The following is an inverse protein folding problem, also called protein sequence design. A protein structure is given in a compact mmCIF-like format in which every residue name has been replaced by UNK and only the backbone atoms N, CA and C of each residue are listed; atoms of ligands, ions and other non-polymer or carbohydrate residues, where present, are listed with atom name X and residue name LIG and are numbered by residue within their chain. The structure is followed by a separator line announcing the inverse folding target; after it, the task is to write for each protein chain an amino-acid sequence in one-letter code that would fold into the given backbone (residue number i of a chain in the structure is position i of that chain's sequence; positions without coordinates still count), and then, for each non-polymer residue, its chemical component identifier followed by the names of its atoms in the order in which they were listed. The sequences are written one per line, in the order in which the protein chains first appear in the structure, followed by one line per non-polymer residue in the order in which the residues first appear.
data_IF_937696264723
#
_entry.id   IF_937696264723
#
_cell.length_a   1.000
_cell.length_b   1.000
_cell.length_c   1.000
_cell.angle_alpha   90.00
_cell.angle_beta   90.00
_cell.angle_gamma   90.00
#
_symmetry.space_group_name_H-M   'P 1'
#
loop_
_entity.id
_entity.type
_entity.pdbx_description
1 polymer ?
#
# COMPACT_ATOMS: atom_id res chain seq x y z
N UNK A 1 -11.41 61.15 -11.97
CA UNK A 1 -10.24 60.08 -11.24
C UNK A 1 -9.06 59.61 -12.33
N UNK A 2 -7.95 60.04 -12.20
CA UNK A 2 -6.96 59.58 -13.28
C UNK A 2 -5.97 58.68 -12.87
N UNK A 3 -5.22 58.18 -13.83
CA UNK A 3 -4.60 56.55 -13.98
C UNK A 3 -4.03 56.61 -12.88
N UNK A 4 -3.34 57.55 -12.58
CA UNK A 4 -2.32 57.76 -11.25
C UNK A 4 -2.85 57.44 -10.22
N UNK A 5 -3.40 57.70 -9.74
CA UNK A 5 -4.63 57.50 -8.38
C UNK A 5 -4.64 56.10 -7.91
N UNK A 6 -4.86 55.21 -9.13
CA UNK A 6 -4.89 53.63 -8.96
C UNK A 6 -3.71 52.85 -8.52
N UNK A 7 -2.89 53.28 -9.09
CA UNK A 7 -1.18 52.85 -8.68
C UNK A 7 -0.49 53.58 -7.33
N UNK A 8 -1.49 54.14 -6.67
CA UNK A 8 -1.06 54.17 -5.40
C UNK A 8 -1.69 54.16 -4.16
N UNK A 9 -2.70 53.05 -4.18
CA UNK A 9 -3.53 51.51 -4.00
C UNK A 9 -2.57 50.73 -3.76
N UNK A 10 -1.97 50.38 -4.35
CA UNK A 10 -1.65 48.91 -4.56
C UNK A 10 0.04 48.83 -3.67
N UNK A 11 0.62 50.12 -3.45
CA UNK A 11 1.90 49.73 -2.73
C UNK A 11 1.12 49.39 -1.31
N UNK A 12 2.09 47.88 -0.56
CA UNK A 12 2.43 47.31 0.81
C UNK A 12 1.39 46.67 1.14
N UNK A 13 0.55 45.13 0.37
CA UNK A 13 0.42 44.26 0.90
C UNK A 13 1.34 42.98 0.00
N UNK A 14 2.07 42.70 -0.69
CA UNK A 14 3.09 42.33 -1.48
C UNK A 14 3.90 41.17 -0.20
N UNK A 15 3.20 40.87 0.96
CA UNK A 15 3.31 39.82 1.58
C UNK A 15 3.40 38.50 0.85
N UNK A 16 4.61 38.29 -0.33
CA UNK A 16 4.16 36.68 -1.14
C UNK A 16 4.33 35.80 0.37
N UNK A 17 3.34 35.20 0.61
CA UNK A 17 3.23 34.37 1.84
C UNK A 17 3.59 33.21 1.06
N UNK A 18 5.31 32.84 1.76
CA UNK A 18 5.99 31.94 1.21
C UNK A 18 5.46 31.28 2.00
N UNK A 19 4.37 30.11 1.37
CA UNK A 19 3.79 28.84 1.80
C UNK A 19 5.13 28.30 1.87
N UNK A 20 5.40 27.59 2.94
CA UNK A 20 7.03 27.21 3.34
C UNK A 20 6.38 25.83 2.62
N UNK A 21 7.04 25.75 1.71
CA UNK A 21 7.10 24.21 0.97
C UNK A 21 7.10 23.46 2.07
N UNK A 22 6.12 22.53 2.45
CA UNK A 22 5.88 21.81 3.63
C UNK A 22 7.07 21.09 3.64
N UNK A 23 8.06 21.24 4.67
CA UNK A 23 9.39 20.13 5.12
C UNK A 23 8.06 19.11 4.54
N UNK A 24 9.09 17.90 3.81
CA UNK A 24 8.48 16.75 3.98
C UNK A 24 8.75 16.56 5.11
N UNK A 25 7.07 15.81 5.41
CA UNK A 25 6.91 14.83 6.60
C UNK A 25 7.85 13.80 6.22
N UNK A 26 9.49 13.61 7.05
CA UNK A 26 9.77 12.22 7.20
C UNK A 26 9.00 11.69 8.11
N UNK A 27 8.45 10.41 7.58
CA UNK A 27 7.96 9.06 8.13
C UNK A 27 9.13 8.76 8.69
N UNK A 28 8.70 8.52 10.01
CA UNK A 28 9.26 7.42 11.29
C UNK A 28 10.05 6.39 10.70
N UNK A 29 11.11 6.59 10.43
CA UNK A 29 11.86 5.10 10.47
C UNK A 29 10.98 3.97 11.37
N UNK A 30 10.52 2.59 11.68
CA UNK A 30 10.59 1.71 11.80
C UNK A 30 12.22 1.43 12.62
N UNK A 31 12.36 0.68 13.60
CA UNK A 31 13.07 0.55 14.63
C UNK A 31 14.15 -0.57 14.18
N UNK A 32 14.81 -0.45 13.76
CA UNK A 32 15.92 -1.68 13.24
C UNK A 32 16.08 -2.69 14.56
N UNK A 33 15.97 -3.76 14.41
CA UNK A 33 16.16 -5.19 14.83
C UNK A 33 17.06 -5.98 14.59
N UNK A 34 17.65 -6.98 15.33
CA UNK A 34 18.21 -7.92 15.29
C UNK A 34 17.85 -9.14 13.89
N UNK A 35 18.44 -10.03 13.23
CA UNK A 35 17.67 -10.69 12.62
C UNK A 35 16.81 -12.30 13.23
N UNK A 36 17.69 -11.92 14.51
CA UNK A 36 17.59 -13.07 15.36
C UNK A 36 18.43 -14.22 15.15
N UNK A 37 18.84 -15.08 15.97
CA UNK A 37 19.14 -16.93 15.60
C UNK A 37 19.04 -17.47 14.29
N UNK A 38 17.70 -17.02 13.61
CA UNK A 38 17.16 -18.14 12.59
C UNK A 38 16.17 -17.24 11.66
N UNK A 39 17.72 -16.49 11.22
CA UNK A 39 17.22 -16.05 9.42
C UNK A 39 16.92 -17.06 8.81
N UNK A 40 16.84 -16.18 8.09
CA UNK A 40 16.15 -16.94 6.12
C UNK A 40 18.34 -17.28 5.65
N UNK A 41 18.27 -18.40 5.67
CA UNK A 41 20.18 -19.00 4.75
C UNK A 41 19.94 -18.41 3.26
N UNK A 42 20.94 -18.14 3.09
CA UNK A 42 21.71 -18.01 1.72
C UNK A 42 21.35 -19.05 0.30
N UNK A 43 21.21 -20.75 1.38
CA UNK A 43 21.23 -21.73 0.56
C UNK A 43 19.12 -21.86 0.41
N UNK A 44 18.52 -20.93 1.08
CA UNK A 44 17.56 -21.12 0.90
C UNK A 44 16.50 -20.10 0.51
N UNK A 45 17.62 -18.87 -0.40
CA UNK A 45 16.74 -18.01 -1.18
C UNK A 45 16.14 -18.41 -2.15
N UNK A 46 16.20 -18.95 -2.89
CA UNK A 46 15.14 -19.98 -4.04
C UNK A 46 13.86 -20.23 -3.64
N UNK A 47 13.77 -20.94 -2.63
CA UNK A 47 12.82 -21.72 -2.31
C UNK A 47 11.82 -20.85 -1.33
N UNK A 48 12.27 -19.75 -0.94
CA UNK A 48 11.27 -18.90 -0.12
C UNK A 48 11.06 -17.54 -1.06
N UNK A 49 10.84 -17.58 -2.65
CA UNK A 49 10.18 -17.00 -3.33
C UNK A 49 9.35 -17.50 -3.33
N UNK A 50 8.41 -17.30 -2.31
CA UNK A 50 6.64 -17.22 -2.68
C UNK A 50 6.10 -16.34 -1.62
N UNK A 51 4.95 -16.16 -1.42
CA UNK A 51 3.62 -15.42 -0.67
C UNK A 51 3.23 -16.63 0.23
N UNK A 52 2.66 -17.78 0.10
CA UNK A 52 1.96 -18.84 0.26
C UNK A 52 3.26 -19.46 1.25
N UNK A 53 3.55 -19.20 2.41
CA UNK A 53 4.46 -19.56 3.03
C UNK A 53 3.98 -20.78 4.32
N UNK A 54 3.11 -21.59 4.15
CA UNK A 54 2.85 -22.42 5.08
C UNK A 54 3.07 -24.18 5.23
N UNK A 55 2.99 -23.97 3.69
CA UNK A 55 3.65 -25.68 3.84
C UNK A 55 2.45 -26.75 4.19
N UNK A 56 2.89 -27.58 5.14
CA UNK A 56 1.94 -28.65 5.98
C UNK A 56 1.89 -28.10 7.76
N UNK A 57 2.55 -27.14 7.69
CA UNK A 57 2.48 -26.63 9.43
C UNK A 57 1.28 -26.11 9.51
N UNK A 58 0.94 -27.11 10.64
CA UNK A 58 -0.54 -26.84 11.70
C UNK A 58 -0.67 -25.43 12.42
N UNK A 59 -1.82 -24.98 12.20
CA UNK A 59 -2.11 -23.73 12.83
C UNK A 59 -3.48 -22.75 12.41
N UNK A 60 -3.80 -21.51 13.05
CA UNK A 60 -5.01 -20.83 12.60
C UNK A 60 -4.15 -19.80 11.18
N UNK A 61 -4.78 -20.04 10.19
CA UNK A 61 -4.73 -19.17 8.62
C UNK A 61 -4.16 -17.80 9.70
N UNK A 62 -3.46 -17.28 8.46
CA UNK A 62 -3.11 -15.78 8.86
C UNK A 62 -2.29 -14.91 7.45
N UNK A 63 -3.08 -14.02 7.48
CA UNK A 63 -3.03 -13.36 5.98
C UNK A 63 -2.06 -11.70 6.63
N UNK A 64 -0.87 -11.87 6.09
CA UNK A 64 -0.27 -10.57 6.62
C UNK A 64 0.28 -9.58 5.21
N UNK A 65 -0.30 -8.43 5.29
CA UNK A 65 -0.16 -7.41 4.42
C UNK A 65 1.28 -6.69 5.51
N UNK A 66 2.15 -6.38 5.05
CA UNK A 66 2.98 -4.69 5.14
C UNK A 66 2.67 -4.29 3.52
N UNK A 67 2.85 -2.96 4.05
CA UNK A 67 3.29 -1.90 3.00
C UNK A 67 4.50 -1.02 3.32
N UNK A 68 5.28 -0.95 2.77
CA UNK A 68 6.53 -0.37 2.53
C UNK A 68 6.62 0.85 2.22
N UNK A 69 7.06 2.31 3.15
CA UNK A 69 7.34 3.43 2.53
C UNK A 69 8.44 3.87 2.55
N UNK A 70 9.43 4.72 1.75
CA UNK A 70 10.46 5.20 1.89
C UNK A 70 10.72 6.22 2.94
N UNK A 71 11.72 6.84 3.94
CA UNK A 71 11.31 7.80 4.85
C UNK A 71 11.89 9.34 3.96
N UNK A 72 12.55 9.54 3.07
CA UNK A 72 12.73 10.89 2.39
C UNK A 72 11.56 11.61 2.17
N UNK A 73 10.45 10.65 1.67
CA UNK A 73 9.32 11.35 1.40
C UNK A 73 7.76 10.74 1.22
N UNK A 74 7.80 9.55 2.50
CA UNK A 74 6.75 8.56 2.52
C UNK A 74 5.85 8.12 1.43
N UNK A 75 6.49 7.76 0.50
CA UNK A 75 5.87 7.21 -0.84
C UNK A 75 6.18 6.15 -0.90
N UNK A 76 5.61 5.08 -1.34
CA UNK A 76 5.55 3.98 -1.55
C UNK A 76 6.72 3.32 -1.84
N UNK A 77 7.85 2.21 -1.46
CA UNK A 77 8.74 1.87 -2.28
C UNK A 77 8.29 0.90 -2.62
N UNK A 78 8.32 1.22 -4.54
CA UNK A 78 7.99 -0.23 -5.48
C UNK A 78 8.72 -0.97 -5.67
N UNK A 79 8.38 -2.49 -6.36
CA UNK A 79 9.31 -3.74 -6.15
C UNK A 79 10.90 -3.76 -4.79
N UNK A 80 10.52 -3.52 -3.79
CA UNK A 80 11.01 -3.56 -2.61
C UNK A 80 10.84 -4.86 -2.46
N UNK A 81 12.12 -5.98 -2.70
CA UNK A 81 12.26 -7.09 -2.03
C UNK A 81 11.56 -6.77 -0.16
N UNK A 82 10.77 -8.65 0.07
CA UNK A 82 10.48 -8.07 1.61
C UNK A 82 10.68 -9.73 1.75
N UNK A 83 11.33 -9.87 2.43
CA UNK A 83 11.47 -11.65 3.29
C UNK A 83 11.08 -10.98 4.50
N UNK A 84 10.63 -12.40 4.69
CA UNK A 84 9.48 -12.19 6.18
C UNK A 84 10.00 -13.83 6.83
N UNK A 85 9.78 -13.88 8.15
CA UNK A 85 10.12 -15.75 9.03
C UNK A 85 9.56 -15.36 10.35
N UNK A 86 9.22 -16.51 11.00
CA UNK A 86 8.58 -16.22 12.32
C UNK A 86 8.58 -18.10 12.74
N UNK A 87 8.84 -18.46 13.73
CA UNK A 87 8.54 -19.62 14.07
C UNK A 87 6.61 -20.31 14.07
N UNK A 88 6.97 -21.56 13.91
CA UNK A 88 5.91 -22.45 13.97
C UNK A 88 4.32 -22.36 15.48
N UNK A 89 3.46 -22.73 15.39
CA UNK A 89 2.95 -22.64 16.06
C UNK A 89 3.03 -23.24 17.86
N UNK A 90 4.25 -24.01 17.49
CA UNK A 90 4.89 -24.65 18.72
C UNK A 90 5.95 -23.84 19.20
N UNK A 91 6.22 -22.68 18.26
CA UNK A 91 7.75 -21.79 18.35
C UNK A 91 9.10 -22.76 17.98
N UNK A 92 8.96 -23.43 17.53
CA UNK A 92 10.09 -23.80 16.29
C UNK A 92 10.18 -22.88 14.92
N UNK A 93 11.59 -22.76 14.64
CA UNK A 93 11.96 -22.33 13.31
C UNK A 93 12.19 -23.33 12.11
N UNK A 94 11.93 -23.00 10.78
CA UNK A 94 12.75 -23.98 9.76
C UNK A 94 14.12 -23.52 9.54
N UNK A 95 14.47 -24.76 9.16
CA UNK A 95 16.25 -24.53 8.01
C UNK A 95 17.20 -24.78 9.89
N UNK A 96 16.88 -24.94 11.04
CA UNK A 96 17.42 -25.11 11.87
C UNK A 96 17.25 -25.87 13.12
N UNK A 97 17.70 -26.13 13.92
CA UNK A 97 17.34 -27.17 14.86
C UNK A 97 16.97 -26.45 16.10
N UNK A 98 15.87 -26.62 16.54
CA UNK A 98 15.20 -25.55 17.71
C UNK A 98 14.51 -26.13 18.76
N UNK A 99 13.93 -25.57 19.68
CA UNK A 99 13.39 -26.35 20.97
C UNK A 99 12.04 -25.37 21.35
N UNK A 100 10.80 -25.68 20.98
CA UNK A 100 9.93 -25.19 20.75
C UNK A 100 9.06 -26.26 22.31
N UNK A 101 7.73 -25.82 22.48
CA UNK A 101 6.38 -26.40 23.40
C UNK A 101 6.63 -27.98 22.92
N UNK A 102 6.58 -28.40 21.62
CA UNK A 102 6.78 -29.68 21.28
C UNK A 102 7.99 -30.13 21.20
N UNK A 103 8.87 -30.07 22.04
CA UNK A 103 10.22 -30.29 22.29
C UNK A 103 11.58 -30.28 21.25
N UNK A 104 12.61 -30.45 21.17
CA UNK A 104 13.57 -30.24 20.34
C UNK A 104 13.63 -30.64 19.07
N UNK A 105 13.20 -29.71 17.58
CA UNK A 105 13.19 -30.27 16.45
C UNK A 105 14.20 -29.79 15.80
N UNK A 106 14.61 -31.15 14.72
CA UNK A 106 15.68 -30.79 13.52
C UNK A 106 15.17 -30.69 12.11
N UNK A 107 14.52 -29.05 12.15
CA UNK A 107 14.28 -28.62 10.47
C UNK A 107 14.70 -28.35 9.61
N UNK A 108 16.58 -28.76 9.34
CA UNK A 108 17.38 -28.76 8.66
C UNK A 108 17.07 -28.56 7.20
N UNK A 109 17.36 -27.90 6.24
CA UNK A 109 16.68 -27.55 4.83
C UNK A 109 15.33 -27.31 4.40
N UNK A 110 14.60 -27.89 5.49
CA UNK A 110 13.00 -26.89 5.64
C UNK A 110 13.06 -25.17 5.44
N UNK A 111 11.96 -25.32 4.73
CA UNK A 111 11.48 -23.55 4.20
C UNK A 111 9.85 -23.41 4.93
N UNK A 112 9.45 -23.99 5.74
CA UNK A 112 8.17 -23.77 5.88
C UNK A 112 7.97 -22.02 7.00
N UNK A 113 7.11 -21.28 6.63
CA UNK A 113 7.08 -19.55 7.39
C UNK A 113 7.85 -18.84 7.18
N UNK A 114 8.92 -19.22 5.98
CA UNK A 114 10.00 -18.01 4.82
C UNK A 114 9.35 -17.78 4.25
N UNK A 115 9.01 -16.90 3.43
CA UNK A 115 8.76 -15.84 2.44
C UNK A 115 9.35 -15.27 1.85
N UNK A 116 9.90 -14.55 0.60
CA UNK A 116 9.92 -13.27 0.19
C UNK A 116 9.09 -12.92 -1.21
N UNK A 117 8.81 -11.75 -1.41
CA UNK A 117 8.13 -11.14 -2.11
C UNK A 117 8.45 -9.76 -2.60
N UNK A 118 7.72 -9.22 -3.55
CA UNK A 118 8.19 -7.69 -4.14
C UNK A 118 6.94 -6.97 -4.02
N UNK A 119 7.09 -5.59 -3.34
CA UNK A 119 6.50 -4.55 -3.25
C UNK A 119 5.60 -4.28 -4.58
N UNK A 120 4.57 -4.05 -4.45
CA UNK A 120 3.62 -3.56 -5.74
C UNK A 120 3.78 -2.17 -6.06
N UNK A 121 3.09 -1.69 -6.48
CA UNK A 121 2.98 -0.41 -7.17
C UNK A 121 2.35 0.73 -5.99
N UNK A 122 1.58 0.13 -5.15
CA UNK A 122 1.40 0.56 -3.44
C UNK A 122 2.41 0.72 -2.44
N UNK A 123 3.32 -0.19 -2.78
CA UNK A 123 4.29 -0.39 -1.56
C UNK A 123 3.86 -1.47 -1.01
N UNK A 124 2.94 -2.43 -1.50
CA UNK A 124 2.58 -3.39 -0.55
C UNK A 124 2.53 -5.01 -1.26
N UNK A 125 2.79 -5.62 0.20
CA UNK A 125 3.11 -7.05 -0.25
C UNK A 125 2.16 -7.77 0.71
N UNK A 126 1.64 -9.24 0.34
CA UNK A 126 0.75 -10.01 1.08
C UNK A 126 1.43 -11.47 1.30
N UNK A 127 1.52 -11.84 2.38
CA UNK A 127 2.21 -13.19 2.33
C UNK A 127 0.45 -13.80 3.35
N UNK A 128 0.34 -15.25 2.91
CA UNK A 128 -0.24 -16.26 3.71
C UNK A 128 0.51 -17.00 4.11
N UNK A 129 -0.28 -17.34 5.77
CA UNK A 129 0.54 -18.16 6.40
C UNK A 129 0.01 -18.67 7.65
N UNK A 130 0.29 -19.34 8.62
CA UNK A 130 -0.23 -19.24 9.94
C UNK A 130 -0.07 -18.39 11.12
N UNK A 131 -0.59 -18.09 12.10
CA UNK A 131 -0.60 -17.58 13.37
C UNK A 131 1.04 -17.71 14.05
N UNK A 132 2.11 -17.04 14.38
CA UNK A 132 3.18 -17.47 14.84
C UNK A 132 2.79 -17.88 16.23
N UNK A 133 3.40 -19.19 17.00
CA UNK A 133 3.35 -19.23 18.28
C UNK A 133 4.60 -17.90 18.57
N UNK A 134 4.95 -18.81 20.30
CA UNK A 134 6.00 -17.85 20.94
C UNK A 134 6.63 -19.37 21.42
N UNK A 135 8.57 -18.47 21.75
CA UNK A 135 9.21 -19.14 22.60
C UNK A 135 9.50 -18.65 23.81
N UNK A 136 10.45 -19.16 24.57
CA UNK A 136 10.26 -18.86 25.95
C UNK A 136 10.90 -17.32 25.62
N UNK A 137 10.82 -16.05 26.57
CA UNK A 137 11.17 -14.72 26.72
C UNK A 137 11.08 -14.35 25.59
N UNK A 138 10.27 -14.60 24.35
CA UNK A 138 9.69 -13.68 23.05
C UNK A 138 8.72 -13.53 23.74
N UNK A 139 8.17 -12.27 22.82
CA UNK A 139 6.42 -11.78 22.67
C UNK A 139 6.57 -12.88 20.80
N UNK A 140 5.11 -13.22 20.83
CA UNK A 140 4.63 -13.23 19.58
C UNK A 140 5.13 -12.48 18.73
N UNK A 141 6.16 -12.79 17.53
CA UNK A 141 6.34 -11.78 16.42
C UNK A 141 6.97 -12.55 15.20
N UNK A 142 6.86 -11.32 13.97
CA UNK A 142 7.30 -11.53 13.56
C UNK A 142 8.62 -10.82 12.58
N UNK A 143 9.29 -11.47 11.80
CA UNK A 143 10.96 -11.01 11.51
C UNK A 143 10.39 -10.34 10.39
N UNK A 144 11.33 -9.53 9.63
CA UNK A 144 11.20 -8.69 7.96
C UNK A 144 12.27 -8.07 7.77
N UNK A 145 12.86 -8.50 6.88
CA UNK A 145 14.06 -7.24 6.17
C UNK A 145 13.21 -6.90 4.68
N UNK A 146 13.90 -5.47 4.65
CA UNK A 146 13.32 -5.08 3.54
C UNK A 146 14.78 -4.50 2.63
N UNK A 147 14.47 -4.86 1.05
CA UNK A 147 16.09 -4.77 0.24
C UNK A 147 15.75 -3.98 -0.96
N UNK A 148 16.49 -3.16 -0.77
CA UNK A 148 16.32 -2.71 -2.46
C UNK A 148 17.58 -2.98 -3.16
N UNK A 149 16.96 -3.14 -4.14
CA UNK A 149 18.34 -3.47 -5.31
C UNK A 149 19.33 -4.54 -4.54
N UNK A 150 18.88 -5.40 -3.72
CA UNK A 150 19.24 -6.69 -3.60
C UNK A 150 20.34 -6.10 -1.98
N UNK A 151 20.19 -4.91 -1.94
CA UNK A 151 20.62 -4.32 -0.94
C UNK A 151 19.98 -4.21 0.48
N UNK A 152 20.38 -4.97 1.75
CA UNK A 152 19.49 -4.66 2.62
C UNK A 152 19.52 -2.98 3.52
N UNK A 153 18.18 -2.73 3.20
CA UNK A 153 18.35 -1.26 4.07
C UNK A 153 17.27 -1.25 5.49
N UNK A 154 16.76 -2.17 6.06
CA UNK A 154 16.07 -2.56 6.99
C UNK A 154 15.72 -4.21 7.46
N UNK A 155 16.01 -4.15 8.86
CA UNK A 155 15.92 -5.84 9.49
C UNK A 155 15.04 -5.28 10.64
N UNK A 156 13.89 -5.73 10.58
CA UNK A 156 12.88 -5.50 12.01
C UNK A 156 11.76 -6.72 12.53
N UNK A 157 11.33 -6.34 13.54
CA UNK A 157 9.90 -7.83 13.73
C UNK A 157 9.20 -6.54 14.32
N UNK A 158 8.05 -7.33 14.52
CA UNK A 158 6.76 -6.74 14.51
C UNK A 158 5.76 -7.62 15.41
N UNK A 159 5.52 -7.60 16.46
CA UNK A 159 4.20 -8.17 17.17
C UNK A 159 2.81 -7.83 17.31
N UNK A 160 1.71 -7.80 18.11
CA UNK A 160 0.30 -7.76 17.39
C UNK A 160 -0.49 -7.89 19.13
N UNK A 161 -1.18 -6.67 18.83
CA UNK A 161 -2.24 -6.29 20.13
C UNK A 161 -2.73 -7.94 20.84
N UNK A 162 -2.33 -7.14 22.38
CA UNK A 162 -2.20 -8.23 23.22
C UNK A 162 -3.62 -8.68 23.74
N UNK A 163 -4.69 -8.11 22.90
CA UNK A 163 -5.87 -9.22 23.44
C UNK A 163 -6.25 -10.19 22.06
N UNK A 164 -6.44 -9.56 21.25
CA UNK A 164 -6.28 -10.21 19.64
C UNK A 164 -5.14 -11.37 19.52
N UNK A 165 -4.27 -11.30 20.11
CA UNK A 165 -2.64 -12.10 20.53
C UNK A 165 -3.20 -13.50 21.73
N UNK A 166 -3.55 -13.17 22.67
CA UNK A 166 -4.13 -13.80 23.91
C UNK A 166 -5.61 -14.29 23.29
N UNK A 167 -6.48 -13.71 22.55
CA UNK A 167 -7.16 -14.99 22.24
C UNK A 167 -7.36 -16.13 21.32
N UNK A 168 -6.32 -15.53 20.06
CA UNK A 168 -5.86 -16.39 19.31
C UNK A 168 -4.80 -18.14 20.52
N UNK A 169 -4.20 -17.66 21.06
CA UNK A 169 -3.46 -18.36 22.29
C UNK A 169 -4.33 -19.47 23.29
N UNK A 170 -5.22 -18.49 23.50
CA UNK A 170 -5.97 -19.30 24.40
C UNK A 170 -7.39 -19.95 23.86
N UNK A 171 -7.50 -19.66 22.72
CA UNK A 171 -9.01 -20.33 22.18
C UNK A 171 -9.04 -21.28 21.47
N UNK A 172 -7.90 -21.17 20.62
CA UNK A 172 -7.55 -21.86 19.20
C UNK A 172 -6.30 -22.67 19.26
N UNK A 173 -6.58 -24.23 18.95
CA UNK A 173 -5.30 -24.99 18.63
C UNK A 173 -4.72 -24.92 17.53
N UNK A 174 -3.59 -25.01 17.39
CA UNK A 174 -2.84 -26.10 18.83
C UNK A 174 -2.29 -24.51 19.98
N UNK A 175 -2.16 -23.63 19.62
CA UNK A 175 -1.73 -22.74 20.68
C UNK A 175 -2.64 -22.78 22.18
N UNK A 176 -3.81 -22.83 22.49
CA UNK A 176 -4.28 -22.84 23.25
C UNK A 176 -4.07 -23.93 24.29
N UNK A 177 -2.90 -25.07 23.79
CA UNK A 177 -2.35 -26.34 25.11
C UNK A 177 -1.11 -25.43 25.70
N UNK A 178 -0.44 -24.20 25.24
CA UNK A 178 0.65 -23.39 26.09
C UNK A 178 0.12 -22.21 26.07
N UNK A 179 -1.05 -21.71 25.77
CA UNK A 179 -1.55 -20.50 26.97
C UNK A 179 -1.02 -19.48 25.83
N UNK A 180 -0.86 -18.12 26.58
CA UNK A 180 -0.15 -16.74 25.87
C UNK A 180 1.21 -16.56 26.25
N UNK A 181 1.97 -15.98 25.22
CA UNK A 181 3.65 -15.69 25.97
C UNK A 181 3.49 -14.62 27.22
N UNK A 182 4.47 -15.61 27.76
CA UNK A 182 4.99 -14.95 29.09
C UNK A 182 5.52 -13.60 29.52
N UNK A 183 6.15 -13.03 28.05
CA UNK A 183 6.91 -11.68 27.51
C UNK A 183 6.04 -10.58 27.79
N UNK A 184 6.25 -9.37 28.65
CA UNK A 184 6.10 -8.57 27.87
C UNK A 184 6.69 -7.53 27.24
N UNK A 185 6.58 -6.81 26.16
CA UNK A 185 7.01 -5.88 25.83
C UNK A 185 8.67 -5.37 26.43
N UNK A 186 8.44 -4.66 27.88
CA UNK A 186 9.31 -4.18 28.71
C UNK A 186 10.76 -5.50 28.97
N UNK A 187 10.28 -6.95 29.08
CA UNK A 187 11.16 -7.81 29.17
C UNK A 187 11.57 -8.79 28.11
N UNK A 188 10.75 -8.45 26.96
CA UNK A 188 11.25 -8.76 25.52
C UNK A 188 12.39 -7.78 25.29
N UNK A 189 13.98 -8.89 24.57
CA UNK A 189 15.37 -8.15 24.46
C UNK A 189 15.11 -7.65 23.20
N UNK A 190 14.14 -7.08 22.57
CA UNK A 190 14.09 -6.87 21.30
C UNK A 190 13.14 -5.98 21.08
N UNK A 191 11.71 -5.82 22.00
CA UNK A 191 10.60 -5.06 22.52
C UNK A 191 10.87 -3.91 23.44
N UNK A 192 12.03 -4.15 24.23
CA UNK A 192 12.39 -3.53 25.32
C UNK A 192 12.48 -1.96 25.30
N UNK A 193 12.77 -1.39 24.22
CA UNK A 193 13.07 0.05 24.05
C UNK A 193 11.47 0.73 23.28
N UNK A 194 10.39 -0.21 23.40
CA UNK A 194 9.33 0.16 22.75
C UNK A 194 8.71 -0.58 21.84
N UNK A 195 7.85 -0.36 21.19
CA UNK A 195 7.34 -1.14 20.31
C UNK A 195 6.63 -0.12 18.76
N UNK A 196 6.82 1.05 19.33
CA UNK A 196 6.92 2.35 18.08
C UNK A 196 6.75 1.82 16.96
N UNK A 197 6.01 1.61 16.22
CA UNK A 197 5.11 1.22 14.72
C UNK A 197 6.03 -0.17 14.24
N UNK A 198 5.43 -0.84 15.13
CA UNK A 198 6.24 -2.49 15.63
C UNK A 198 4.81 -3.61 15.99
N UNK A 199 3.87 -2.85 16.04
CA UNK A 199 2.89 -3.28 16.66
C UNK A 199 1.63 -3.30 15.01
N UNK A 200 1.40 -4.76 14.63
CA UNK A 200 0.43 -4.57 13.35
C UNK A 200 -1.22 -4.35 13.70
N UNK A 201 -2.11 -4.03 13.14
CA UNK A 201 -3.04 -4.59 13.30
C UNK A 201 -3.73 -5.87 12.80
N UNK A 202 -4.62 -6.72 13.71
CA UNK A 202 -4.96 -7.71 13.96
C UNK A 202 -6.77 -7.88 13.66
N UNK A 203 -7.08 -8.03 12.90
CA UNK A 203 -8.25 -8.79 12.89
C UNK A 203 -8.72 -9.66 12.60
N UNK A 204 -10.04 -11.02 12.78
CA UNK A 204 -10.80 -11.97 12.22
C UNK A 204 -11.88 -11.46 11.40
N UNK A 205 -11.49 -12.40 10.33
CA UNK A 205 -12.03 -12.43 9.24
C UNK A 205 -13.25 -13.54 9.12
N UNK A 206 -14.18 -14.07 9.25
CA UNK A 206 -14.91 -14.58 9.21
C UNK A 206 -15.64 -15.48 8.14
N UNK A 207 -15.60 -14.65 6.87
CA UNK A 207 -15.87 -15.09 5.55
C UNK A 207 -14.44 -16.38 5.35
N UNK A 208 -13.15 -15.81 5.40
CA UNK A 208 -12.31 -16.37 5.47
C UNK A 208 -11.75 -17.51 6.08
N UNK A 209 -12.29 -17.57 7.75
CA UNK A 209 -11.71 -18.26 8.46
C UNK A 209 -10.48 -17.60 9.19
N UNK A 210 -9.62 -16.41 8.36
CA UNK A 210 -8.57 -15.93 8.72
C UNK A 210 -8.31 -15.09 10.02
N UNK A 211 -7.18 -14.61 10.16
CA UNK A 211 -6.42 -13.41 11.21
C UNK A 211 -5.94 -12.75 10.06
N UNK A 212 -6.34 -11.36 9.98
CA UNK A 212 -5.32 -10.68 8.77
C UNK A 212 -5.05 -9.61 9.21
N UNK A 213 -3.42 -9.63 9.40
CA UNK A 213 -2.97 -8.15 9.85
C UNK A 213 -1.97 -7.25 8.63
N UNK A 214 -1.96 -5.84 9.38
CA UNK A 214 -1.44 -5.01 8.76
C UNK A 214 -0.50 -4.10 9.18
N UNK A 215 0.12 -4.04 8.55
CA UNK A 215 1.58 -3.11 8.97
C UNK A 215 2.04 -2.03 8.40
N UNK A 216 1.88 -0.63 8.64
CA UNK A 216 2.78 0.09 7.48
C UNK A 216 4.32 0.47 8.52
N UNK A 217 5.33 0.10 7.52
CA UNK A 217 6.26 -0.09 7.64
C UNK A 217 7.53 1.19 6.66
N UNK A 218 8.15 1.95 7.46
CA UNK A 218 8.97 3.04 7.40
C UNK A 218 10.59 2.93 7.03
N UNK A 219 10.95 2.88 6.38
CA UNK A 219 12.45 2.36 5.84
C UNK A 219 13.60 3.42 5.17
N UNK A 220 14.68 3.57 4.97
CA UNK A 220 15.63 3.79 4.53
C UNK A 220 15.78 4.18 2.86
N UNK A 221 15.28 5.29 2.42
CA UNK A 221 14.96 4.58 0.96
C UNK A 221 14.12 6.43 0.21
N UNK A 222 14.43 6.05 -0.89
CA UNK A 222 12.90 7.19 -1.39
C UNK A 222 11.87 6.73 -2.15
N UNK A 223 10.79 6.46 -1.56
CA UNK A 223 9.86 5.84 -2.46
C UNK A 223 9.44 6.31 -3.85
N UNK A 224 8.92 5.53 -4.66
CA UNK A 224 8.95 5.98 -5.34
C UNK A 224 7.71 6.83 -5.96
N UNK A 225 7.95 8.20 -6.11
CA UNK A 225 6.36 9.60 -6.65
C UNK A 225 6.16 8.63 -7.81
N UNK A 226 5.75 7.88 -8.16
CA UNK A 226 4.85 7.09 -9.44
C UNK A 226 3.80 8.08 -9.58
N UNK A 227 3.42 8.41 -10.79
CA UNK A 227 2.06 8.89 -11.02
C UNK A 227 0.99 7.84 -10.43
N UNK A 228 0.86 8.11 -9.02
CA UNK A 228 0.36 7.02 -8.84
C UNK A 228 -0.92 6.70 -9.17
N UNK A 229 -1.02 5.45 -9.88
CA UNK A 229 -2.02 4.97 -10.70
C UNK A 229 -2.88 5.53 -10.32
N UNK A 230 -3.69 5.98 -10.54
CA UNK A 230 -5.30 6.64 -11.24
C UNK A 230 -6.29 5.75 -10.11
N UNK A 231 -5.90 4.56 -9.59
CA UNK A 231 -6.91 3.81 -8.39
C UNK A 231 -7.21 4.81 -7.12
N UNK A 232 -6.08 5.64 -6.74
CA UNK A 232 -6.49 6.70 -5.84
C UNK A 232 -7.46 7.56 -5.54
N UNK A 233 -7.32 8.61 -7.15
CA UNK A 233 -8.15 9.58 -7.89
C UNK A 233 -9.45 8.40 -8.12
N UNK A 234 -9.19 7.23 -8.61
CA UNK A 234 -11.29 6.74 -9.09
C UNK A 234 -11.25 5.78 -8.53
N UNK A 235 -10.77 5.67 -7.19
CA UNK A 235 -10.97 4.84 -6.13
C UNK A 235 -11.17 2.92 -6.83
N UNK A 236 -10.81 3.04 -7.67
CA UNK A 236 -11.47 1.86 -8.65
C UNK A 236 -12.70 2.03 -9.33
N UNK A 237 -13.26 2.60 -9.28
CA UNK A 237 -14.70 3.11 -9.71
C UNK A 237 -14.47 3.29 -10.97
N UNK A 238 -13.67 3.72 -11.67
CA UNK A 238 -13.38 3.16 -13.46
C UNK A 238 -12.06 3.73 -13.68
N UNK A 239 -11.83 3.21 -15.03
CA UNK A 239 -10.81 3.45 -15.72
C UNK A 239 -10.95 4.36 -16.95
N UNK A 240 -10.07 5.37 -17.09
CA UNK A 240 -10.65 6.56 -18.24
C UNK A 240 -9.04 6.09 -19.31
N UNK A 241 -9.94 5.89 -20.58
CA UNK A 241 -9.05 5.67 -21.69
C UNK A 241 -8.16 6.65 -22.47
N UNK A 242 -7.47 6.78 -23.37
CA UNK A 242 -6.84 7.76 -24.20
C UNK A 242 -7.87 7.72 -25.04
N UNK A 243 -7.81 9.40 -25.63
CA UNK A 243 -9.13 9.54 -26.68
C UNK A 243 -8.17 9.70 -27.89
N UNK A 244 -9.20 8.77 -28.95
CA UNK A 244 -8.59 8.61 -30.14
C UNK A 244 -9.48 8.73 -31.15
N UNK A 245 -9.11 9.35 -32.41
CA UNK A 245 -7.50 9.89 -32.56
C UNK A 245 -7.05 10.76 -31.44
N UNK A 246 -5.69 10.46 -31.43
CA UNK A 246 -5.09 12.03 -30.43
C UNK A 246 -3.71 12.16 -31.24
N UNK A 247 -3.44 13.31 -31.84
CA UNK A 247 -4.23 14.22 -32.14
C UNK A 247 -5.86 14.11 -33.08
N UNK A 248 -6.48 14.71 -32.52
CA UNK A 248 -7.81 15.15 -33.30
C UNK A 248 -7.37 15.97 -35.06
N UNK A 249 -7.74 15.11 -35.90
CA UNK A 249 -7.34 15.54 -37.43
C UNK A 249 -8.59 15.76 -38.23
N UNK A 250 -9.53 15.45 -38.02
CA UNK A 250 -11.22 15.44 -38.25
C UNK A 250 -12.24 16.13 -37.18
N UNK A 251 -11.55 17.46 -36.34
CA UNK A 251 -12.73 18.05 -35.33
C UNK A 251 -13.16 16.61 -34.32
N UNK A 252 -12.89 15.47 -34.73
CA UNK A 252 -13.84 14.47 -33.71
C UNK A 252 -13.05 13.53 -33.28
N UNK A 253 -13.17 13.37 -32.04
CA UNK A 253 -12.27 12.26 -30.96
C UNK A 253 -13.52 11.52 -29.94
N UNK A 254 -13.02 10.46 -29.57
CA UNK A 254 -13.75 9.48 -28.71
C UNK A 254 -12.61 9.09 -27.94
N UNK A 255 -13.46 9.45 -26.78
CA UNK A 255 -12.65 9.07 -25.53
C UNK A 255 -13.33 7.81 -24.71
N UNK A 256 -12.82 6.45 -24.51
CA UNK A 256 -13.46 5.09 -23.70
C UNK A 256 -12.62 5.35 -22.61
N UNK A 257 -14.01 4.74 -21.65
CA UNK A 257 -13.99 4.60 -20.31
C UNK A 257 -14.54 3.17 -19.73
N UNK A 258 -14.71 2.61 -18.79
CA UNK A 258 -14.61 1.58 -18.10
C UNK A 258 -15.69 2.02 -17.02
N UNK A 259 -16.54 1.61 -15.85
CA UNK A 259 -17.23 2.01 -15.07
C UNK A 259 -17.17 0.74 -14.74
N UNK A 260 -16.73 0.66 -12.96
CA UNK A 260 -17.07 -0.46 -12.11
C UNK A 260 -18.88 -0.92 -11.76
N UNK A 261 -19.04 0.37 -11.24
CA UNK A 261 -20.42 0.61 -10.54
C UNK A 261 -21.40 1.32 -11.73
N UNK A 262 -22.76 1.04 -11.70
CA UNK A 262 -23.74 2.33 -11.88
C UNK A 262 -23.26 3.60 -11.67
N UNK A 263 -23.04 4.81 -12.37
CA UNK A 263 -22.76 6.09 -12.10
C UNK A 263 -23.16 7.16 -13.12
N UNK A 264 -23.87 8.19 -12.86
CA UNK A 264 -23.34 9.60 -13.40
C UNK A 264 -22.36 9.95 -13.80
N UNK A 265 -21.99 10.59 -15.36
CA UNK A 265 -20.83 10.82 -15.38
C UNK A 265 -20.97 12.00 -16.08
N UNK A 266 -19.76 12.90 -16.00
CA UNK A 266 -19.46 14.22 -16.88
C UNK A 266 -18.31 14.14 -17.32
N UNK A 267 -17.61 14.71 -18.65
CA UNK A 267 -16.79 14.77 -19.03
C UNK A 267 -16.80 17.09 -19.08
N UNK A 268 -15.84 17.26 -18.00
CA UNK A 268 -15.02 18.85 -18.56
C UNK A 268 -14.10 19.16 -19.26
N UNK A 269 -14.22 19.84 -19.97
CA UNK A 269 -12.73 20.81 -21.19
C UNK A 269 -12.28 21.23 -20.73
N UNK A 270 -11.33 21.52 -20.62
CA UNK A 270 -10.36 22.77 -19.85
C UNK A 270 -9.56 23.15 -20.89
N UNK A 271 -9.28 24.49 -21.01
CA UNK A 271 -7.77 25.00 -21.64
C UNK A 271 -6.84 24.57 -20.68
N UNK A 272 -5.26 24.91 -21.42
CA UNK A 272 -4.24 25.18 -20.42
C UNK A 272 -4.30 26.35 -19.47
N UNK A 273 -4.90 27.17 -19.57
CA UNK A 273 -5.48 27.86 -18.03
C UNK A 273 -6.06 27.48 -17.26
N UNK A 274 -6.20 26.41 -17.25
CA UNK A 274 -7.17 25.68 -16.27
C UNK A 274 -8.66 26.20 -16.56
N UNK A 275 -9.10 26.87 -17.75
CA UNK A 275 -10.76 27.36 -17.68
C UNK A 275 -11.49 26.43 -17.88
N UNK A 276 -12.57 26.02 -17.46
CA UNK A 276 -13.35 25.25 -17.97
C UNK A 276 -14.40 25.86 -19.53
N UNK A 277 -14.01 25.51 -20.73
CA UNK A 277 -14.05 25.46 -21.80
C UNK A 277 -15.75 24.89 -22.54
N UNK A 278 -16.09 23.22 -21.81
CA UNK A 278 -17.16 22.73 -22.27
C UNK A 278 -17.37 21.60 -21.60
N UNK A 279 -18.48 21.07 -21.47
CA UNK A 279 -19.49 20.14 -20.84
C UNK A 279 -19.98 19.58 -21.78
N UNK A 280 -19.63 18.16 -21.19
CA UNK A 280 -20.70 16.61 -21.99
C UNK A 280 -21.09 15.37 -20.86
N UNK A 281 -22.62 16.11 -20.53
CA UNK A 281 -23.24 15.10 -19.15
C UNK A 281 -23.61 13.58 -20.01
N UNK A 282 -23.48 12.80 -19.06
CA UNK A 282 -23.99 11.35 -19.40
C UNK A 282 -24.72 10.48 -17.96
N UNK A 283 -25.76 10.45 -17.90
CA UNK A 283 -26.73 10.05 -16.58
C UNK A 283 -26.88 8.68 -17.08
N UNK A 284 -26.84 8.09 -15.73
CA UNK A 284 -27.60 6.73 -14.88
C UNK A 284 -27.00 5.83 -16.24
N UNK A 285 -24.94 5.99 -16.03
CA UNK A 285 -24.63 4.73 -16.63
C UNK A 285 -24.17 3.61 -16.36
N UNK A 286 -24.65 2.29 -16.75
CA UNK A 286 -24.61 0.96 -15.73
C UNK A 286 -22.90 0.76 -15.86
N UNK A 287 -22.35 -0.32 -15.37
CA UNK A 287 -21.25 -0.49 -14.73
C UNK A 287 -20.99 -1.55 -16.21
N UNK A 288 -19.73 -1.49 -16.41
CA UNK A 288 -19.42 -1.99 -17.74
C UNK A 288 -18.83 -0.78 -18.87
N UNK A 289 -18.18 -1.25 -20.43
CA UNK A 289 -17.35 -0.21 -21.00
C UNK A 289 -18.21 1.08 -21.95
N UNK A 290 -17.62 1.93 -21.78
CA UNK A 290 -18.16 2.76 -22.33
C UNK A 290 -17.56 4.02 -23.18
N UNK A 291 -18.45 4.83 -23.88
CA UNK A 291 -17.38 5.93 -24.88
C UNK A 291 -17.93 6.98 -25.15
N UNK A 292 -17.48 8.05 -24.77
CA UNK A 292 -17.95 9.60 -25.57
C UNK A 292 -17.53 10.31 -26.64
N UNK A 293 -17.69 10.53 -27.18
CA UNK A 293 -17.73 11.08 -28.50
C UNK A 293 -17.49 12.85 -28.15
N UNK A 294 -16.20 13.68 -28.45
CA UNK A 294 -15.73 14.78 -28.50
C UNK A 294 -15.67 15.52 -29.93
N UNK A 295 -16.93 16.73 -30.19
CA UNK A 295 -16.63 17.19 -31.06
C UNK A 295 -16.25 18.41 -31.33
N UNK A 296 -15.42 19.27 -32.20
CA UNK A 296 -14.48 20.48 -31.61
C UNK A 296 -15.63 21.30 -32.44
N UNK A 297 -16.58 21.06 -33.26
CA UNK A 297 -17.92 22.32 -33.69
C UNK A 297 -19.16 22.01 -32.09
N UNK A 298 -19.27 21.07 -32.44
CA UNK A 298 -20.10 20.91 -31.01
C UNK A 298 -20.41 21.56 -30.33
N UNK A 299 -18.69 21.70 -29.55
CA UNK A 299 -18.54 22.30 -28.43
C UNK A 299 -17.89 23.62 -28.42
N UNK A 300 -18.36 24.36 -29.58
CA UNK A 300 -17.17 25.49 -30.07
C UNK A 300 -15.87 25.87 -29.39
N UNK A 301 -15.25 24.67 -29.85
CA UNK A 301 -13.89 24.48 -29.38
C UNK A 301 -12.68 25.01 -30.57
N UNK A 302 -11.71 25.53 -30.84
CA UNK A 302 -10.75 25.81 -31.48
C UNK A 302 -10.00 25.12 -31.46
N UNK A 303 -8.71 24.84 -32.46
CA UNK A 303 -7.85 24.38 -32.56
C UNK A 303 -6.90 24.41 -31.49
N UNK A 304 -5.93 23.19 -30.75
CA UNK A 304 -4.89 23.72 -29.22
C UNK A 304 -5.13 22.12 -28.53
N UNK A 305 -4.65 22.50 -27.49
CA UNK A 305 -4.02 21.54 -26.65
C UNK A 305 -5.64 21.76 -25.30
N UNK A 306 -5.91 20.61 -24.68
CA UNK A 306 -6.87 20.62 -23.81
C UNK A 306 -6.62 19.56 -22.60
N UNK A 307 -6.99 19.73 -21.74
CA UNK A 307 -7.39 19.04 -20.89
C UNK A 307 -9.01 18.53 -21.18
N UNK A 308 -9.14 17.25 -20.81
CA UNK A 308 -10.52 16.72 -20.54
C UNK A 308 -10.83 15.70 -19.34
N UNK A 309 -11.54 16.12 -18.10
CA UNK A 309 -11.44 15.54 -16.81
C UNK A 309 -12.87 14.74 -16.94
N UNK A 310 -12.61 13.61 -16.45
CA UNK A 310 -14.27 13.07 -16.40
C UNK A 310 -14.17 13.11 -14.98
N UNK A 311 -15.85 12.99 -14.39
CA UNK A 311 -16.15 12.87 -13.35
C UNK A 311 -17.41 12.03 -12.78
N UNK A 312 -17.00 10.53 -12.38
CA UNK A 312 -17.58 9.60 -11.65
C UNK A 312 -18.32 9.63 -10.82
N UNK A 313 -20.14 9.84 -10.71
CA UNK A 313 -20.33 10.18 -9.16
C UNK A 313 -21.42 8.77 -9.07
N UNK A 314 -21.40 7.72 -7.97
CA UNK A 314 -22.27 6.75 -7.86
C UNK A 314 -22.56 6.73 -6.25
N UNK A 315 -23.18 5.71 -5.63
CA UNK A 315 -23.01 5.64 -4.39
C UNK A 315 -22.33 6.14 -3.51
N UNK A 316 -21.14 5.25 -3.97
CA UNK A 316 -19.93 5.69 -2.79
C UNK A 316 -19.11 6.90 -2.82
N UNK A 317 -19.29 7.39 -4.04
CA UNK A 317 -18.51 9.27 -3.88
C UNK A 317 -18.35 9.73 -5.17
N UNK A 318 -17.75 10.80 -5.28
CA UNK A 318 -17.26 11.52 -6.63
C UNK A 318 -15.89 11.23 -6.83
N UNK A 319 -15.99 10.50 -7.65
CA UNK A 319 -14.28 10.49 -8.66
C UNK A 319 -13.88 11.39 -9.43
N UNK A 320 -12.81 12.04 -9.91
CA UNK A 320 -11.75 12.89 -11.15
C UNK A 320 -10.59 11.94 -11.36
N UNK A 321 -10.54 11.85 -12.79
CA UNK A 321 -9.15 12.09 -13.47
C UNK A 321 -9.40 12.60 -14.44
N UNK A 322 -7.90 13.38 -15.44
CA UNK A 322 -7.88 14.03 -16.06
C UNK A 322 -7.02 13.47 -17.25
N UNK A 323 -6.91 13.44 -17.87
CA UNK A 323 -6.29 13.56 -19.65
C UNK A 323 -6.01 14.29 -20.59
N UNK A 324 -4.97 14.79 -21.28
CA UNK A 324 -4.74 15.67 -22.43
C UNK A 324 -5.13 15.37 -23.90
N UNK A 325 -5.57 16.22 -24.44
CA UNK A 325 -6.13 16.08 -25.89
C UNK A 325 -5.57 16.74 -26.80
N UNK A 326 -5.49 16.76 -27.92
CA UNK A 326 -4.83 17.68 -28.99
C UNK A 326 -5.84 17.81 -29.91
N UNK A 327 -6.22 18.59 -30.77
CA UNK A 327 -7.12 19.24 -31.62
C UNK A 327 -6.07 19.93 -32.57
N UNK A 328 -5.99 18.75 -34.02
CA UNK A 328 -5.39 20.23 -35.05
C UNK A 328 -6.12 20.61 -35.93
#
# INVERSE_FOLDING_TARGET
MERKDFLKGIGLAGMASFIPFGKAMACTVVPTETAGPYPIQSGQLAATLRTDIRESEPGQLHKIKLRVLGSTNCEPLVNAEVDIWHCNAYGNYSGYTTSGHNGTTNSAGQTWLRGRAMTDANGEVAFTTIFPGWYSGRLTHVHFEVKINGTSVKISQFTYPIAERNTIHTTIAPYNTWGTDPATASSDNVFSDGTTGQVATLKYDSAAQSWDSYLEVTVPGTGTVGIKNIDRITGGQFELGQNFPNPMTSGITTIPFTLTNDADVSFGIFNLQGRKVAEVKQKRLTAGEHKVEISLSNLNLATGNYLYEITVTNKIGTYHQCKMMTAK
#
